data_IF_432020775329
#
_entry.id   IF_432020775329
#
_cell.length_a   1.000
_cell.length_b   1.000
_cell.length_c   1.000
_cell.angle_alpha   90.00
_cell.angle_beta   90.00
_cell.angle_gamma   90.00
#
_symmetry.space_group_name_H-M   'P 1'
#
loop_
_entity.id
_entity.type
_entity.pdbx_description
1 polymer ?
#
# COMPACT_ATOMS: atom_id res chain seq x y z
N UNK A 1 -24.29 -9.55 19.68
CA UNK A 1 -23.01 -9.95 20.61
C UNK A 1 -22.69 -8.63 19.87
N UNK A 2 -21.84 -8.04 20.74
CA UNK A 2 -20.51 -7.25 19.90
C UNK A 2 -19.51 -7.50 19.59
N UNK A 3 -18.88 -7.12 18.25
CA UNK A 3 -18.06 -7.55 17.74
C UNK A 3 -16.56 -7.92 18.41
N UNK A 4 -15.71 -8.64 18.72
CA UNK A 4 -14.47 -8.36 19.32
C UNK A 4 -13.51 -7.68 18.41
N UNK A 5 -11.88 -7.28 19.34
CA UNK A 5 -11.22 -6.81 18.85
C UNK A 5 -10.80 -6.83 17.21
N UNK A 6 -10.39 -8.33 16.85
CA UNK A 6 -10.10 -8.78 16.24
C UNK A 6 -11.19 -8.66 14.70
N UNK A 7 -12.03 -8.86 15.36
CA UNK A 7 -13.19 -8.80 13.99
C UNK A 7 -13.55 -7.28 13.56
N UNK A 8 -13.78 -6.61 14.86
CA UNK A 8 -13.89 -5.02 14.45
C UNK A 8 -12.29 -4.93 13.19
N UNK A 9 -11.29 -5.15 13.58
CA UNK A 9 -10.04 -4.87 12.93
C UNK A 9 -9.93 -5.55 11.32
N UNK A 10 -10.42 -6.82 11.18
CA UNK A 10 -10.80 -7.08 9.74
C UNK A 10 -11.89 -6.43 9.16
N UNK A 11 -13.18 -6.58 9.76
CA UNK A 11 -14.16 -5.65 9.12
C UNK A 11 -13.90 -4.29 8.57
N UNK A 12 -12.81 -3.63 9.52
CA UNK A 12 -12.42 -2.40 8.82
C UNK A 12 -11.05 -2.72 7.66
N UNK A 13 -10.33 -3.44 7.55
CA UNK A 13 -9.38 -3.83 6.98
C UNK A 13 -10.06 -4.14 5.82
N UNK A 14 -10.93 -4.84 5.54
CA UNK A 14 -11.95 -5.63 4.30
C UNK A 14 -12.73 -4.81 3.69
N UNK A 15 -13.00 -3.33 4.32
CA UNK A 15 -13.93 -2.63 4.00
C UNK A 15 -13.21 -1.39 3.14
N UNK A 16 -11.67 -1.68 3.18
CA UNK A 16 -10.76 -0.75 2.14
C UNK A 16 -10.86 -1.47 0.94
N UNK A 17 -10.44 -0.48 0.17
CA UNK A 17 -9.97 -0.48 -1.11
C UNK A 17 -8.87 -0.40 -1.17
N UNK A 18 -8.31 -1.82 -1.61
CA UNK A 18 -6.58 -1.89 -1.97
C UNK A 18 -6.62 -1.98 -3.01
N UNK A 19 -5.76 -1.15 -3.78
CA UNK A 19 -5.17 -0.66 -5.65
C UNK A 19 -3.89 -0.28 -5.40
N UNK A 20 -3.35 0.06 -6.80
CA UNK A 20 -2.39 0.76 -7.22
C UNK A 20 -2.80 2.44 -8.21
N UNK A 21 -2.09 3.08 -8.07
CA UNK A 21 -2.72 4.53 -8.70
C UNK A 21 -3.32 4.42 -9.73
N UNK A 22 -2.43 3.80 -10.79
CA UNK A 22 -2.69 3.39 -11.50
C UNK A 22 -3.92 2.32 -12.08
N UNK A 23 -4.62 1.28 -11.40
CA UNK A 23 -5.34 0.37 -11.10
C UNK A 23 -4.82 -0.70 -11.63
N UNK A 24 -3.36 -1.03 -12.40
CA UNK A 24 -3.16 -1.91 -13.17
C UNK A 24 -1.94 -2.92 -12.21
N UNK A 25 -2.13 -3.83 -11.90
CA UNK A 25 -1.17 -4.86 -11.44
C UNK A 25 0.03 -4.32 -11.00
N UNK A 26 0.41 -4.35 -9.87
CA UNK A 26 1.82 -4.22 -8.88
C UNK A 26 3.12 -4.91 -9.37
N UNK A 27 2.41 -6.88 -9.26
CA UNK A 27 3.71 -7.13 -9.09
C UNK A 27 3.64 -8.64 -10.45
N UNK A 28 2.23 -8.86 -10.32
CA UNK A 28 1.38 -9.93 -11.47
C UNK A 28 1.23 -9.63 -12.63
N UNK A 29 1.36 -10.63 -13.64
CA UNK A 29 1.03 -10.47 -15.05
C UNK A 29 1.98 -9.80 -15.54
N UNK A 30 1.76 -9.77 -17.26
CA UNK A 30 2.59 -9.02 -18.04
C UNK A 30 2.29 -7.47 -18.00
N UNK A 31 1.03 -7.16 -17.46
CA UNK A 31 1.14 -5.85 -17.07
C UNK A 31 1.20 -5.32 -15.79
N UNK A 32 2.01 -5.40 -14.77
CA UNK A 32 2.76 -5.48 -13.84
C UNK A 32 3.45 -4.36 -13.85
N UNK A 33 3.27 -3.09 -12.92
CA UNK A 33 3.49 -1.66 -13.11
C UNK A 33 5.30 -1.83 -12.24
N UNK A 34 5.09 -2.64 -10.89
CA UNK A 34 5.77 -2.30 -9.82
C UNK A 34 5.27 -1.21 -8.65
N UNK A 35 3.99 -0.57 -9.66
CA UNK A 35 3.84 0.56 -8.21
C UNK A 35 3.26 -0.02 -6.76
N UNK A 36 3.54 0.78 -5.75
CA UNK A 36 2.80 0.82 -4.42
C UNK A 36 1.67 -0.06 -4.28
N UNK A 37 1.07 -1.28 -4.11
CA UNK A 37 -0.29 -1.84 -3.43
C UNK A 37 -0.52 -1.07 -2.20
N UNK A 38 -1.20 -0.07 -1.87
CA UNK A 38 -1.83 0.71 -0.95
C UNK A 38 -3.63 0.73 -0.46
N UNK A 39 -3.86 0.89 0.35
CA UNK A 39 -5.36 1.34 0.51
C UNK A 39 -5.73 2.53 -0.23
N UNK A 40 -6.45 2.58 -1.11
CA UNK A 40 -6.82 3.89 -1.80
C UNK A 40 -6.89 5.27 -0.89
N UNK A 41 -7.73 5.29 0.57
CA UNK A 41 -7.74 6.31 0.96
C UNK A 41 -6.19 6.62 1.54
N UNK A 42 -4.52 5.79 1.53
CA UNK A 42 -3.53 6.08 1.92
C UNK A 42 -2.77 6.85 0.22
N UNK A 43 -3.45 6.27 -0.74
CA UNK A 43 -2.84 6.69 -2.37
C UNK A 43 -3.10 8.13 -2.61
N UNK A 44 -4.89 8.74 -2.21
CA UNK A 44 -5.13 10.06 -2.05
C UNK A 44 -4.46 11.16 -1.20
N UNK A 45 -4.07 10.28 -0.16
CA UNK A 45 -3.48 11.02 1.29
C UNK A 45 -1.87 11.58 1.24
N UNK A 46 -1.40 10.88 0.02
CA UNK A 46 -0.01 10.93 -1.02
C UNK A 46 0.04 11.78 -1.73
N UNK A 47 0.93 13.09 -1.83
CA UNK A 47 1.12 13.59 -3.22
C UNK A 47 1.40 12.66 -4.24
N UNK A 48 1.34 13.35 -5.38
CA UNK A 48 2.12 12.58 -6.73
C UNK A 48 3.49 11.82 -6.62
N UNK A 49 4.73 13.22 -6.33
CA UNK A 49 5.70 13.24 -5.63
C UNK A 49 6.20 11.79 -5.37
N UNK A 50 5.55 11.64 -4.01
CA UNK A 50 5.66 10.85 -3.11
C UNK A 50 5.42 9.30 -3.21
N UNK A 51 3.74 9.20 -4.18
CA UNK A 51 3.90 7.91 -4.76
C UNK A 51 4.35 7.74 -5.40
N UNK A 52 5.46 8.29 -5.97
CA UNK A 52 6.36 8.04 -7.41
C UNK A 52 7.47 7.95 -6.44
N UNK A 53 8.22 8.79 -5.89
CA UNK A 53 9.21 8.26 -4.77
C UNK A 53 9.16 6.64 -3.80
N UNK A 54 8.17 6.58 -3.41
CA UNK A 54 7.95 4.83 -2.89
C UNK A 54 7.88 3.88 -4.09
N UNK A 55 6.68 3.99 -4.89
CA UNK A 55 6.82 3.20 -6.27
C UNK A 55 8.31 2.90 -7.09
N UNK A 56 9.05 3.98 -6.56
CA UNK A 56 10.52 4.17 -7.27
C UNK A 56 11.36 2.81 -7.10
N UNK A 57 11.16 3.45 -5.20
CA UNK A 57 11.68 2.19 -3.83
C UNK A 57 11.48 0.33 -4.20
N UNK A 58 9.94 0.71 -4.84
CA UNK A 58 9.80 -0.46 -5.04
C UNK A 58 9.84 -1.31 -6.03
N UNK A 59 10.20 -0.73 -7.05
CA UNK A 59 10.87 -1.20 -8.54
C UNK A 59 12.84 -1.21 -8.29
N UNK A 60 13.12 -0.66 -7.40
CA UNK A 60 14.48 -0.73 -7.17
C UNK A 60 14.98 -2.15 -6.46
N UNK A 61 13.95 -2.60 -5.79
CA UNK A 61 13.80 -3.80 -4.28
C UNK A 61 13.94 -4.54 -4.98
N UNK A 62 12.72 -4.43 -6.48
CA UNK A 62 12.30 -6.02 -7.12
C UNK A 62 13.49 -6.25 -7.89
N UNK A 63 13.68 -5.32 -8.83
CA UNK A 63 15.12 -5.23 -9.58
C UNK A 63 16.09 -5.62 -9.35
N UNK A 64 16.62 -6.02 -7.60
CA UNK A 64 17.20 -6.19 -6.67
C UNK A 64 17.26 -7.58 -6.48
N UNK A 65 16.16 -8.29 -6.91
CA UNK A 65 15.60 -9.69 -6.19
C UNK A 65 14.95 -9.65 -4.85
N UNK A 66 14.64 -8.38 -4.15
CA UNK A 66 14.41 -8.74 -3.51
C UNK A 66 12.70 -8.72 -3.13
N UNK A 67 12.41 -9.58 -1.78
CA UNK A 67 10.82 -10.43 -1.94
C UNK A 67 10.15 -9.07 -0.76
N UNK A 68 10.67 -8.27 -0.36
CA UNK A 68 10.24 -6.80 0.39
C UNK A 68 10.90 -5.74 -0.01
N UNK A 69 10.35 -4.43 0.20
CA UNK A 69 10.84 -3.25 -0.15
C UNK A 69 10.27 -2.76 1.27
N UNK A 70 11.56 -1.78 1.91
CA UNK A 70 10.81 -0.95 2.76
C UNK A 70 10.32 0.68 2.11
N UNK A 71 9.11 1.04 2.98
CA UNK A 71 9.15 2.49 2.37
C UNK A 71 9.79 3.47 2.77
N UNK A 72 10.10 4.46 2.23
CA UNK A 72 10.43 5.54 2.72
C UNK A 72 10.00 5.97 3.77
N UNK A 73 10.99 5.96 4.97
CA UNK A 73 10.18 6.54 6.14
C UNK A 73 9.21 7.59 7.05
N UNK A 74 9.38 8.55 5.93
CA UNK A 74 8.09 9.82 6.01
C UNK A 74 6.82 9.36 5.62
N UNK A 75 6.97 8.89 4.40
CA UNK A 75 5.87 8.58 3.52
C UNK A 75 5.29 6.98 4.46
N UNK A 76 5.64 6.64 5.08
CA UNK A 76 5.87 4.69 5.75
C UNK A 76 5.07 5.49 6.79
N UNK A 77 4.96 6.72 7.61
CA UNK A 77 4.38 7.24 8.68
C UNK A 77 3.11 7.72 8.12
N UNK A 78 3.04 8.51 7.06
CA UNK A 78 1.66 8.68 6.39
C UNK A 78 0.92 7.86 6.08
N UNK A 79 1.18 6.65 5.51
CA UNK A 79 0.53 5.71 4.70
C UNK A 79 0.26 4.52 6.51
N UNK A 80 1.12 4.53 7.05
CA UNK A 80 0.67 3.76 8.55
C UNK A 80 -0.70 3.71 9.38
N UNK A 81 -1.24 4.78 9.39
CA UNK A 81 -2.49 5.70 9.81
C UNK A 81 -3.33 4.75 8.90
N UNK A 82 -3.54 4.64 7.67
CA UNK A 82 -4.74 4.00 7.25
C UNK A 82 -4.46 2.36 7.08
N UNK A 83 -3.38 1.93 7.45
CA UNK A 83 -3.63 0.48 7.81
C UNK A 83 -3.85 -0.32 9.31
N UNK A 84 -3.96 0.63 10.03
CA UNK A 84 -3.38 0.56 12.10
C UNK A 84 -4.76 0.49 11.94
N UNK A 85 -5.64 -0.55 12.52
CA UNK A 85 -7.25 -0.73 13.41
C UNK A 85 -6.96 -1.02 14.30
N UNK A 86 -7.86 -0.41 15.28
CA UNK A 86 -8.11 -0.36 17.06
C UNK A 86 -8.95 -2.29 17.18
#
# INVERSE_FOLDING_TARGET
>A
MSLSKSQRSLRAWTRQKWRTKSGKPSTQGSKATGERYLPEAAIKALSSSEYAKTSAEKRKATRRGKQVSKQPKAIARKTKKFRSFS
#
